data_IF_516607764878
#
_entry.id   IF_516607764878
#
_cell.length_a   1.000
_cell.length_b   1.000
_cell.length_c   1.000
_cell.angle_alpha   90.00
_cell.angle_beta   90.00
_cell.angle_gamma   90.00
#
_symmetry.space_group_name_H-M   'P 1'
#
loop_
_entity.id
_entity.type
_entity.pdbx_description
1 polymer ?
#
# COMPACT_ATOMS: atom_id res chain seq x y z
N UNK A 1 -18.43 4.93 -5.64
CA UNK A 1 -17.52 4.06 -4.68
C UNK A 1 -16.06 5.03 -5.08
N UNK A 2 -15.18 5.42 -3.94
CA UNK A 2 -14.29 6.58 -3.89
C UNK A 2 -12.90 5.10 -4.27
N UNK A 3 -12.29 5.41 -5.07
CA UNK A 3 -11.07 4.65 -5.10
C UNK A 3 -9.95 5.29 -4.96
N UNK A 4 -9.18 5.22 -4.20
CA UNK A 4 -7.11 5.22 -4.17
C UNK A 4 -6.24 4.50 -5.17
N UNK A 5 -5.73 5.10 -5.35
CA UNK A 5 -4.45 4.07 -6.13
C UNK A 5 -3.61 4.10 -4.52
N UNK A 6 -3.17 2.90 -4.97
CA UNK A 6 -2.04 2.49 -3.26
C UNK A 6 -1.05 1.74 -4.32
N UNK A 7 0.12 2.07 -3.71
CA UNK A 7 1.80 1.79 -4.16
C UNK A 7 2.07 1.27 -2.49
N UNK A 8 2.87 -0.55 -3.38
CA UNK A 8 3.30 -1.13 -2.54
C UNK A 8 4.93 -0.65 -2.91
N UNK A 9 5.99 -0.80 -2.40
CA UNK A 9 7.39 -0.50 -2.21
C UNK A 9 8.00 -1.33 -1.44
N UNK A 10 8.28 -2.09 -2.39
CA UNK A 10 9.26 -3.66 -1.77
C UNK A 10 10.42 -2.91 -1.89
N UNK A 11 11.23 -2.83 -0.57
CA UNK A 11 13.07 -2.37 -0.86
C UNK A 11 13.81 -3.42 -1.39
N UNK A 12 13.97 -2.55 -2.41
CA UNK A 12 15.31 -3.51 -3.36
C UNK A 12 14.40 -4.50 -4.69
N UNK A 13 13.30 -4.37 -4.72
CA UNK A 13 12.35 -4.68 -6.01
C UNK A 13 12.00 -3.91 -6.97
N UNK A 14 11.65 -2.71 -5.61
CA UNK A 14 10.83 -1.81 -7.10
C UNK A 14 9.06 -1.28 -6.23
N UNK A 15 8.23 -0.80 -7.14
CA UNK A 15 7.18 -0.29 -6.68
C UNK A 15 5.90 -1.17 -7.39
N UNK A 16 4.76 -1.54 -6.73
CA UNK A 16 3.88 -2.19 -7.41
C UNK A 16 2.58 -1.34 -7.00
N UNK A 17 1.36 -1.71 -7.70
CA UNK A 17 0.37 -0.52 -7.28
C UNK A 17 -1.17 -1.21 -7.78
N UNK A 18 -2.09 -0.54 -7.31
CA UNK A 18 -3.54 -1.45 -7.56
C UNK A 18 -4.64 -0.02 -6.83
N UNK A 19 -5.70 -0.12 -7.55
CA UNK A 19 -6.94 0.60 -7.38
C UNK A 19 -7.79 -0.14 -6.23
N UNK A 20 -7.49 0.34 -5.41
CA UNK A 20 -8.21 0.08 -3.95
C UNK A 20 -9.58 0.77 -3.78
N UNK A 21 -10.76 0.53 -2.90
CA UNK A 21 -11.96 1.05 -2.56
C UNK A 21 -11.54 1.55 -1.08
N UNK A 22 -12.18 3.02 -0.72
CA UNK A 22 -11.72 3.77 0.42
C UNK A 22 -12.12 2.27 1.31
N UNK A 23 -13.09 2.07 1.96
CA UNK A 23 -13.20 1.21 3.21
C UNK A 23 -12.22 0.37 3.37
N UNK A 24 -11.61 -0.78 1.91
CA UNK A 24 -10.76 -1.32 1.71
C UNK A 24 -9.14 -0.89 2.63
N UNK A 25 -9.22 0.29 1.69
CA UNK A 25 -7.58 1.17 1.96
C UNK A 25 -7.91 1.73 3.38
N UNK A 26 -8.67 1.92 4.19
CA UNK A 26 -9.00 2.48 5.67
C UNK A 26 -8.76 1.50 6.49
N UNK A 27 -9.00 -0.07 6.47
CA UNK A 27 -8.37 -1.20 7.12
C UNK A 27 -7.10 -1.83 6.78
N UNK A 28 -6.43 -1.04 5.79
CA UNK A 28 -4.94 -1.70 5.19
C UNK A 28 -4.48 -0.14 6.05
N UNK A 29 -4.87 0.71 6.48
CA UNK A 29 -3.88 2.02 7.06
C UNK A 29 -3.65 1.73 8.59
N UNK A 30 -4.46 0.66 9.13
CA UNK A 30 -4.11 -0.04 10.61
C UNK A 30 -3.38 -1.25 10.19
N UNK A 31 -3.04 -1.76 8.94
CA UNK A 31 -2.32 -3.18 8.69
C UNK A 31 -0.84 -3.32 8.95
N UNK A 32 0.10 -4.28 9.86
CA UNK A 32 1.07 -4.66 10.30
C UNK A 32 2.07 -4.95 8.46
N UNK A 33 0.89 -5.67 7.89
CA UNK A 33 1.09 -6.39 6.95
C UNK A 33 0.09 -5.99 5.94
N UNK A 34 0.88 -5.83 4.48
CA UNK A 34 -0.14 -5.65 3.37
C UNK A 34 0.22 -6.43 2.19
N UNK A 35 -1.34 -6.51 1.36
CA UNK A 35 -0.77 -7.43 0.29
C UNK A 35 -1.57 -6.79 -0.94
N UNK A 36 -0.65 -6.09 -2.07
CA UNK A 36 -0.82 -5.72 -2.96
C UNK A 36 -0.39 -6.49 -4.77
N UNK A 37 -1.45 -6.66 -5.34
CA UNK A 37 -0.91 -7.23 -6.93
C UNK A 37 0.01 -8.53 -6.33
N UNK A 38 -0.23 -9.62 -5.90
CA UNK A 38 -0.09 -10.77 -4.71
C UNK A 38 1.41 -10.50 -4.18
N UNK A 39 1.69 -9.59 -3.76
CA UNK A 39 2.98 -8.81 -2.82
C UNK A 39 3.02 -8.39 -2.05
N UNK A 40 2.81 -9.40 -0.70
CA UNK A 40 3.20 -8.87 0.82
C UNK A 40 4.35 -8.64 1.56
N UNK A 41 4.06 -7.43 2.44
CA UNK A 41 5.08 -6.87 2.85
C UNK A 41 4.38 -6.34 4.38
N UNK A 42 5.78 -6.79 5.30
CA UNK A 42 6.13 -5.93 6.63
C UNK A 42 5.62 -4.34 6.04
N UNK A 43 4.69 -3.80 7.16
CA UNK A 43 4.68 -2.03 6.70
C UNK A 43 5.72 -1.31 7.84
N UNK A 44 7.01 -1.31 7.27
CA UNK A 44 7.60 -0.15 8.09
C UNK A 44 7.37 1.50 8.09
N UNK A 45 6.79 1.95 6.63
CA UNK A 45 6.67 3.16 6.47
C UNK A 45 5.16 3.34 5.54
N UNK A 46 4.12 4.20 6.28
CA UNK A 46 3.28 4.65 5.34
C UNK A 46 2.86 5.67 5.04
N UNK A 47 2.31 6.45 3.90
CA UNK A 47 2.00 7.72 3.62
C UNK A 47 0.87 7.83 2.62
N UNK A 48 0.39 8.98 2.88
CA UNK A 48 -0.66 9.68 1.74
C UNK A 48 0.11 11.17 0.86
N UNK A 49 0.04 10.84 -0.19
CA UNK A 49 0.42 12.14 -0.63
C UNK A 49 0.12 13.38 -0.72
N UNK A 50 0.56 14.23 -1.36
CA UNK A 50 -0.34 15.43 -2.12
C UNK A 50 -1.79 15.08 -3.00
N UNK A 51 -1.12 13.86 -3.95
CA UNK A 51 -2.02 13.44 -4.88
C UNK A 51 -2.56 12.56 -4.70
N UNK A 52 -3.01 12.37 -2.97
CA UNK A 52 -3.94 11.41 -2.70
C UNK A 52 -3.38 10.15 -2.98
N UNK A 53 -2.56 9.42 -3.15
CA UNK A 53 -1.59 8.15 -3.56
C UNK A 53 -1.34 7.67 -1.89
N UNK A 54 -2.02 6.89 -1.65
CA UNK A 54 -1.33 5.87 -0.50
C UNK A 54 -0.01 4.98 -0.96
N UNK A 55 0.83 4.99 0.16
CA UNK A 55 2.22 4.31 -0.01
C UNK A 55 1.82 3.27 1.27
N UNK A 56 2.52 2.21 0.74
CA UNK A 56 3.08 1.52 1.70
C UNK A 56 4.84 0.71 1.35
N UNK A 57 5.52 0.91 2.57
CA UNK A 57 7.10 0.66 2.11
C UNK A 57 7.30 -0.23 3.44
N UNK A 58 8.47 -1.06 2.76
CA UNK A 58 8.31 -2.25 3.69
C UNK A 58 9.48 -3.63 2.71
N UNK A 59 9.68 -4.43 3.63
CA UNK A 59 10.27 -5.46 3.32
C UNK A 59 9.40 -7.02 2.87
N UNK A 60 9.42 -7.89 1.85
CA UNK A 60 9.14 -8.99 1.51
C UNK A 60 8.97 -10.04 2.59
N UNK A 61 7.87 -10.78 2.88
CA UNK A 61 8.31 -12.00 3.57
C UNK A 61 7.60 -12.76 2.64
#
# INVERSE_FOLDING_TARGET
>A
MRNFKVELIVIGEGTFDEMIDFETVQLMMQSEYVTIAGNTIRVNYKEVTSDGIVRFKGERI
#
